data_IF_956350137105
#
_entry.id   IF_956350137105
#
_cell.length_a   1.000
_cell.length_b   1.000
_cell.length_c   1.000
_cell.angle_alpha   90.00
_cell.angle_beta   90.00
_cell.angle_gamma   90.00
#
_symmetry.space_group_name_H-M   'P 1'
#
loop_
_entity.id
_entity.type
_entity.pdbx_description
1 polymer ?
#
# COMPACT_ATOMS: atom_id res chain seq x y z
N UNK A 1 4.90 18.08 18.28
CA UNK A 1 4.88 16.33 18.18
C UNK A 1 6.17 16.51 17.84
N UNK A 2 6.70 14.73 18.08
CA UNK A 2 7.98 14.59 18.04
C UNK A 2 8.52 14.34 16.71
N UNK A 3 7.55 14.44 15.62
CA UNK A 3 7.75 13.85 13.93
C UNK A 3 6.79 14.57 12.79
N UNK A 4 7.71 16.23 12.14
CA UNK A 4 6.51 16.97 11.17
C UNK A 4 6.61 15.84 9.98
N UNK A 5 6.92 14.91 9.43
CA UNK A 5 7.28 14.11 8.37
C UNK A 5 7.28 12.79 8.80
N UNK A 6 6.19 11.99 8.40
CA UNK A 6 6.17 10.58 8.22
C UNK A 6 6.46 9.71 6.98
N UNK A 7 7.17 9.03 5.95
CA UNK A 7 7.10 8.22 4.96
C UNK A 7 6.47 7.15 5.11
N UNK A 8 4.79 6.75 4.86
CA UNK A 8 3.81 5.64 4.85
C UNK A 8 3.20 5.73 3.37
N UNK A 9 2.08 4.39 3.52
CA UNK A 9 1.12 4.30 2.75
C UNK A 9 0.05 4.71 2.98
N UNK A 10 -0.76 4.56 2.11
CA UNK A 10 -1.83 5.67 2.39
C UNK A 10 -3.08 5.04 3.34
N UNK A 11 -3.18 3.79 3.61
CA UNK A 11 -3.54 3.73 5.24
C UNK A 11 -2.97 4.30 6.06
N UNK A 12 -1.91 5.25 6.00
CA UNK A 12 -1.55 5.62 7.76
C UNK A 12 -2.64 6.29 8.52
N UNK A 13 -3.68 6.97 7.80
CA UNK A 13 -4.82 8.41 8.40
C UNK A 13 -5.83 7.20 9.09
N UNK A 14 -5.37 6.07 8.90
CA UNK A 14 -6.52 4.76 9.60
C UNK A 14 -5.97 4.79 11.21
N UNK A 15 -4.42 5.12 11.48
CA UNK A 15 -3.59 5.20 12.89
C UNK A 15 -3.79 6.49 13.46
N UNK A 16 -4.33 7.54 12.69
CA UNK A 16 -3.93 9.54 13.49
C UNK A 16 -5.05 9.08 14.53
N UNK A 17 -4.67 10.24 15.33
CA UNK A 17 -5.97 10.21 17.07
C UNK A 17 -7.17 10.37 16.23
N UNK A 18 -8.14 10.42 17.05
CA UNK A 18 -9.70 10.48 16.78
C UNK A 18 -9.52 12.12 16.78
N UNK A 19 -10.41 12.60 15.55
CA UNK A 19 -10.48 13.86 15.17
C UNK A 19 -9.72 14.45 14.11
N UNK A 20 -8.48 13.77 13.99
CA UNK A 20 -7.71 14.10 12.92
C UNK A 20 -8.33 14.63 11.59
N UNK A 21 -8.29 15.57 10.75
CA UNK A 21 -9.06 15.92 9.51
C UNK A 21 -7.65 16.33 8.78
N UNK A 22 -7.79 15.24 7.68
CA UNK A 22 -7.07 15.51 6.31
C UNK A 22 -7.27 16.45 5.46
N UNK A 23 -6.00 17.18 5.29
CA UNK A 23 -5.81 18.69 4.69
C UNK A 23 -5.51 19.53 6.01
N UNK A 24 -6.00 19.97 6.87
CA UNK A 24 -6.23 20.88 8.12
C UNK A 24 -4.94 20.05 8.72
N UNK A 25 -4.59 19.05 9.76
CA UNK A 25 -4.52 18.41 10.26
C UNK A 25 -2.84 17.89 10.19
N UNK A 26 -3.35 17.29 8.50
CA UNK A 26 -2.16 16.24 8.40
C UNK A 26 -2.72 16.21 6.68
N UNK A 27 -1.59 16.47 5.83
CA UNK A 27 -2.49 16.28 4.20
C UNK A 27 -0.80 15.48 3.53
N UNK A 28 -0.67 15.10 2.46
CA UNK A 28 0.42 14.19 1.93
C UNK A 28 1.35 15.11 0.54
N UNK A 29 2.60 15.17 0.14
CA UNK A 29 2.70 14.97 -0.77
C UNK A 29 3.80 13.82 -1.38
N UNK A 30 3.92 14.05 -2.93
CA UNK A 30 4.39 12.77 -3.63
C UNK A 30 6.01 12.99 -3.08
N UNK A 31 6.69 12.00 -2.75
CA UNK A 31 8.03 11.50 -3.12
C UNK A 31 8.85 12.51 -4.47
N UNK A 32 9.64 13.69 -3.76
CA UNK A 32 10.69 14.40 -4.36
C UNK A 32 11.35 13.34 -5.10
N UNK A 33 10.79 13.40 -6.81
CA UNK A 33 12.14 13.10 -7.63
C UNK A 33 13.51 13.33 -7.28
N UNK A 34 14.35 12.56 -7.97
CA UNK A 34 15.91 13.04 -7.93
C UNK A 34 16.18 13.21 -9.15
N UNK A 35 16.18 14.84 -9.05
CA UNK A 35 16.00 15.43 -10.05
C UNK A 35 17.75 15.43 -11.14
N UNK A 36 18.63 14.46 -10.91
CA UNK A 36 19.57 13.77 -11.51
C UNK A 36 19.21 12.16 -12.43
N UNK A 37 17.93 12.04 -11.90
CA UNK A 37 17.69 10.86 -12.90
C UNK A 37 15.93 11.31 -13.36
N UNK A 38 16.17 10.80 -14.80
CA UNK A 38 14.76 11.11 -14.99
C UNK A 38 14.02 9.58 -14.61
N UNK A 39 13.23 9.83 -13.62
CA UNK A 39 12.69 8.34 -13.46
C UNK A 39 10.93 8.44 -13.64
N UNK A 40 10.37 9.66 -14.47
CA UNK A 40 9.16 9.81 -14.53
C UNK A 40 8.44 10.02 -12.98
N UNK A 41 7.05 9.05 -13.15
CA UNK A 41 6.16 9.39 -11.88
C UNK A 41 6.11 8.15 -11.73
N UNK A 42 7.03 7.44 -10.42
CA UNK A 42 6.80 5.90 -10.30
C UNK A 42 6.51 6.17 -9.28
N UNK A 43 5.83 4.74 -8.72
CA UNK A 43 4.82 4.74 -7.18
C UNK A 43 5.13 3.10 -6.98
N UNK A 44 5.35 3.54 -5.77
CA UNK A 44 5.60 2.04 -5.02
C UNK A 44 4.37 1.81 -4.14
N UNK A 45 4.13 0.71 -4.20
CA UNK A 45 2.51 0.50 -3.50
C UNK A 45 2.38 -1.62 -3.51
N UNK A 46 1.67 -1.84 -2.95
CA UNK A 46 0.89 -2.74 -2.63
C UNK A 46 -0.79 -2.86 -2.89
N UNK A 47 -1.04 -4.16 -2.95
CA UNK A 47 -2.67 -3.78 -2.81
C UNK A 47 -3.33 -5.37 -2.42
N UNK A 48 -4.88 -5.23 -2.19
CA UNK A 48 -5.76 -6.18 -2.24
C UNK A 48 -5.94 -6.72 -3.16
N UNK A 49 -5.76 -8.20 -3.05
CA UNK A 49 -5.87 -9.17 -4.28
C UNK A 49 -7.61 -10.07 -3.82
N UNK A 50 -8.21 -9.65 -5.03
CA UNK A 50 -9.52 -10.70 -4.34
C UNK A 50 -8.93 -12.32 -5.84
N UNK A 51 -9.20 -13.44 -4.97
CA UNK A 51 -9.01 -14.78 -5.37
C UNK A 51 -10.26 -15.90 -5.63
N UNK A 52 -10.49 -16.11 -6.62
CA UNK A 52 -11.60 -17.43 -6.67
C UNK A 52 -10.66 -18.53 -5.86
N UNK A 53 -11.12 -19.14 -5.03
CA UNK A 53 -11.36 -20.08 -3.73
C UNK A 53 -11.86 -21.35 -4.24
N UNK A 54 -13.49 -21.60 -4.93
CA UNK A 54 -13.89 -22.38 -5.46
C UNK A 54 -14.85 -21.63 -6.36
N UNK A 55 -14.32 -22.36 -7.76
CA UNK A 55 -15.48 -22.13 -9.02
C UNK A 55 -16.40 -21.83 -9.14
N UNK A 56 -17.36 -21.03 -8.74
CA UNK A 56 -18.50 -21.28 -9.30
C UNK A 56 -19.28 -20.14 -9.70
N UNK A 57 -20.99 -20.11 -10.62
CA UNK A 57 -21.44 -19.20 -11.28
C UNK A 57 -21.29 -17.70 -9.97
N UNK A 58 -21.74 -17.91 -9.25
CA UNK A 58 -21.37 -16.59 -7.79
C UNK A 58 -20.36 -16.38 -7.99
N UNK A 59 -19.53 -16.82 -7.16
CA UNK A 59 -18.02 -16.29 -7.16
C UNK A 59 -17.62 -15.81 -8.63
N UNK A 60 -17.88 -16.26 -10.08
CA UNK A 60 -17.52 -15.47 -11.54
C UNK A 60 -18.38 -14.25 -11.42
N UNK A 61 -19.59 -13.78 -10.75
CA UNK A 61 -20.32 -13.05 -11.05
C UNK A 61 -19.73 -12.03 -10.21
N UNK A 62 -19.71 -12.23 -8.66
CA UNK A 62 -18.92 -11.27 -7.89
C UNK A 62 -17.47 -10.82 -7.86
N UNK A 63 -16.73 -11.57 -8.90
CA UNK A 63 -15.94 -10.96 -9.06
C UNK A 63 -15.63 -10.20 -10.76
N UNK A 64 -16.58 -10.33 -11.38
CA UNK A 64 -16.80 -9.39 -12.52
C UNK A 64 -17.68 -8.46 -12.09
N UNK A 65 -18.23 -8.35 -10.81
CA UNK A 65 -18.83 -6.95 -10.47
C UNK A 65 -17.75 -6.14 -9.75
N UNK A 66 -16.48 -6.74 -8.73
CA UNK A 66 -15.79 -5.84 -8.05
C UNK A 66 -14.76 -5.24 -8.92
N UNK A 67 -14.33 -5.96 -10.41
CA UNK A 67 -13.51 -5.13 -11.20
C UNK A 67 -14.63 -3.98 -12.09
N UNK A 68 -15.16 -3.49 -11.77
CA UNK A 68 -16.31 -2.65 -12.31
C UNK A 68 -15.82 -0.94 -11.49
N UNK A 69 -15.87 -0.26 -12.68
CA UNK A 69 -15.91 1.28 -12.45
C UNK A 69 -16.41 1.39 -10.97
N UNK A 70 -18.09 1.22 -11.17
CA UNK A 70 -19.33 0.86 -10.13
C UNK A 70 -18.59 0.59 -8.72
N UNK A 71 -18.08 -0.81 -8.99
CA UNK A 71 -18.24 -1.12 -7.06
C UNK A 71 -16.75 -0.67 -6.74
N UNK A 72 -15.73 0.07 -7.34
CA UNK A 72 -14.39 0.55 -7.08
C UNK A 72 -15.27 2.16 -6.57
N UNK A 73 -15.96 2.80 -7.30
CA UNK A 73 -16.21 3.97 -6.64
C UNK A 73 -16.84 4.11 -5.83
N UNK A 74 -18.04 3.05 -5.15
CA UNK A 74 -19.02 2.47 -4.05
C UNK A 74 -18.00 2.52 -2.87
N UNK A 75 -16.84 1.86 -2.97
CA UNK A 75 -15.52 1.67 -1.92
C UNK A 75 -14.96 3.10 -1.87
N UNK A 76 -14.33 3.60 -2.56
CA UNK A 76 -13.73 5.22 -2.56
C UNK A 76 -14.36 5.92 -2.06
N UNK A 77 -15.97 6.11 -1.93
CA UNK A 77 -16.87 7.09 -1.14
C UNK A 77 -16.71 6.52 0.21
N UNK A 78 -17.01 5.33 0.66
CA UNK A 78 -16.25 4.80 1.86
C UNK A 78 -15.13 5.11 2.62
N UNK A 79 -14.25 5.47 1.94
CA UNK A 79 -12.58 5.99 2.30
C UNK A 79 -11.68 4.64 2.24
N UNK A 80 -12.02 3.22 1.78
CA UNK A 80 -11.74 2.21 1.97
C UNK A 80 -10.78 1.93 0.90
N UNK A 81 -10.65 2.59 -0.41
CA UNK A 81 -9.45 2.25 -1.40
C UNK A 81 -9.12 3.38 -2.28
N UNK A 82 -7.71 3.01 -2.38
CA UNK A 82 -7.41 3.65 -3.81
C UNK A 82 -7.47 2.99 -5.03
N UNK A 83 -8.40 3.34 -5.87
CA UNK A 83 -8.53 2.08 -6.70
C UNK A 83 -7.26 2.18 -8.00
N UNK A 84 -7.01 1.12 -8.43
CA UNK A 84 -6.42 0.95 -9.57
C UNK A 84 -7.11 0.64 -10.80
N UNK A 85 -8.86 1.42 -10.72
CA UNK A 85 -9.30 0.95 -11.97
C UNK A 85 -9.23 2.69 -13.08
N UNK A 86 -8.65 2.44 -14.09
CA UNK A 86 -8.18 3.67 -15.01
C UNK A 86 -9.79 4.43 -15.00
N UNK A 87 -10.53 3.96 -15.11
CA UNK A 87 -12.32 4.71 -15.66
C UNK A 87 -12.95 5.17 -14.56
N UNK A 88 -12.56 5.17 -13.25
CA UNK A 88 -13.42 5.41 -12.63
C UNK A 88 -13.52 7.27 -12.34
N UNK A 89 -14.94 7.48 -11.75
CA UNK A 89 -14.71 9.27 -11.52
C UNK A 89 -13.51 9.01 -10.11
N UNK A 90 -13.32 10.23 -10.47
CA UNK A 90 -12.54 10.86 -9.54
C UNK A 90 -12.97 11.45 -8.31
N UNK A 91 -13.85 11.93 -8.61
CA UNK A 91 -15.54 12.85 -7.86
C UNK A 91 -15.80 11.70 -6.71
N UNK A 92 -15.76 10.64 -6.98
CA UNK A 92 -15.65 9.61 -5.96
C UNK A 92 -15.22 9.48 -4.96
N UNK A 93 -13.95 9.70 -4.42
CA UNK A 93 -13.83 9.74 -3.51
C UNK A 93 -13.69 10.53 -2.63
N UNK A 94 -13.81 9.94 -1.04
CA UNK A 94 -14.77 10.92 -0.28
C UNK A 94 -14.10 12.17 0.75
N UNK A 95 -12.46 12.49 -0.10
CA UNK A 95 -12.60 13.82 0.18
C UNK A 95 -10.85 14.30 -0.73
N UNK A 96 -10.58 15.45 -0.59
CA UNK A 96 -9.61 16.00 -2.09
C UNK A 96 -8.09 15.20 -1.44
N UNK A 97 -7.83 14.90 0.03
CA UNK A 97 -6.36 13.97 0.08
C UNK A 97 -6.70 12.52 -0.69
N UNK A 98 -7.71 12.11 -0.54
CA UNK A 98 -7.67 10.93 -1.12
C UNK A 98 -7.90 11.08 -2.89
N UNK A 99 -8.21 12.13 -3.13
CA UNK A 99 -8.49 12.35 -4.73
C UNK A 99 -7.23 12.58 -5.41
N UNK A 100 -5.97 13.25 -4.87
CA UNK A 100 -4.88 13.37 -5.03
C UNK A 100 -4.35 12.55 -5.34
N UNK A 101 -4.18 11.47 -3.66
CA UNK A 101 -3.51 10.39 -3.85
C UNK A 101 -4.55 9.42 -5.05
N UNK A 102 -5.20 9.29 -5.57
CA UNK A 102 -5.84 8.30 -6.80
C UNK A 102 -5.14 8.99 -7.96
N UNK A 103 -5.49 10.34 -8.27
CA UNK A 103 -4.53 10.97 -9.33
C UNK A 103 -2.97 10.55 -9.88
N UNK A 104 -2.06 10.24 -8.42
CA UNK A 104 -1.09 10.37 -8.01
C UNK A 104 -0.80 8.60 -9.28
N UNK A 105 -1.77 7.51 -8.75
CA UNK A 105 -2.21 6.07 -8.75
C UNK A 105 -1.96 6.49 -10.24
N UNK A 106 -3.10 6.91 -10.72
CA UNK A 106 -3.23 6.86 -11.82
C UNK A 106 -2.66 7.32 -13.20
N UNK A 107 -1.75 8.87 -12.66
CA UNK A 107 -0.80 9.03 -13.47
C UNK A 107 0.51 8.47 -13.23
N UNK A 108 0.99 7.35 -12.47
CA UNK A 108 2.13 6.90 -12.34
C UNK A 108 2.60 6.25 -13.89
N UNK A 109 4.11 6.78 -13.90
CA UNK A 109 4.31 5.96 -15.64
C UNK A 109 5.51 4.29 -14.85
N UNK A 110 5.24 4.56 -13.91
CA UNK A 110 5.77 3.03 -13.76
C UNK A 110 5.14 2.67 -11.99
N UNK A 111 4.56 1.22 -11.70
CA UNK A 111 4.33 0.80 -10.97
C UNK A 111 5.29 0.06 -10.16
N UNK A 112 5.59 -0.26 -8.62
CA UNK A 112 6.50 -1.32 -8.52
C UNK A 112 5.61 -1.90 -7.66
N UNK A 113 5.78 -3.06 -7.08
CA UNK A 113 5.05 -3.79 -6.37
C UNK A 113 6.33 -3.81 -4.79
N UNK A 114 5.36 -4.11 -3.76
CA UNK A 114 6.52 -3.75 -2.84
C UNK A 114 7.37 -5.08 -2.08
N UNK A 115 8.53 -5.22 -2.28
CA UNK A 115 9.11 -5.99 -2.28
C UNK A 115 9.30 -7.12 -1.47
N UNK A 116 8.67 -6.59 -0.07
CA UNK A 116 8.18 -7.44 1.35
C UNK A 116 6.95 -8.65 1.17
N UNK A 117 6.07 -7.44 0.34
CA UNK A 117 4.64 -8.53 -0.26
C UNK A 117 5.01 -9.64 -1.14
N UNK A 118 6.20 -9.52 -1.98
CA UNK A 118 6.15 -10.30 -2.73
C UNK A 118 6.94 -11.70 -2.41
N UNK A 119 8.16 -11.67 -0.45
CA UNK A 119 8.44 -12.46 -0.19
C UNK A 119 7.92 -13.82 0.11
N UNK A 120 7.97 -14.90 0.08
CA UNK A 120 7.18 -15.65 0.87
C UNK A 120 6.61 -15.39 2.13
N UNK A 121 5.31 -16.01 2.56
CA UNK A 121 5.15 -15.85 3.65
C UNK A 121 5.36 -15.77 5.06
N UNK A 122 6.83 -17.21 5.16
CA UNK A 122 6.95 -17.63 6.00
C UNK A 122 8.43 -16.48 6.49
N UNK A 123 8.93 -15.64 5.04
CA UNK A 123 10.12 -14.81 5.31
C UNK A 123 9.02 -13.10 5.25
N UNK A 124 8.24 -12.86 4.68
CA UNK A 124 8.02 -11.61 4.55
C UNK A 124 6.95 -11.21 5.89
N UNK A 125 5.99 -12.22 6.39
CA UNK A 125 4.95 -11.84 7.55
C UNK A 125 6.03 -12.01 8.49
N UNK A 126 6.68 -13.78 8.39
CA UNK A 126 7.28 -14.19 9.70
C UNK A 126 8.35 -13.56 9.81
N UNK A 127 9.93 -14.52 9.44
CA UNK A 127 11.20 -13.63 10.01
C UNK A 127 11.63 -12.08 9.47
N UNK A 128 11.18 -11.88 8.66
CA UNK A 128 11.85 -10.35 8.16
C UNK A 128 10.96 -9.24 9.21
N UNK A 129 9.42 -9.55 9.46
CA UNK A 129 9.21 -8.75 9.75
C UNK A 129 9.71 -8.96 11.82
N UNK A 130 9.47 -9.81 12.14
CA UNK A 130 10.07 -10.31 13.46
C UNK A 130 11.36 -9.66 13.67
N UNK A 131 12.48 -9.55 12.34
CA UNK A 131 13.61 -9.41 12.69
C UNK A 131 13.53 -7.75 12.93
N UNK A 132 12.63 -7.28 11.97
CA UNK A 132 12.77 -5.65 11.90
C UNK A 132 12.17 -4.92 12.92
N UNK A 133 10.98 -6.00 13.98
CA UNK A 133 10.92 -5.25 15.36
C UNK A 133 12.33 -5.75 16.28
N UNK A 134 12.44 -6.82 15.90
CA UNK A 134 13.88 -7.04 17.22
C UNK A 134 14.89 -5.84 16.88
N UNK A 135 15.06 -5.10 15.36
CA UNK A 135 16.21 -4.30 15.30
C UNK A 135 15.81 -3.02 15.75
N UNK A 136 14.30 -3.13 15.88
CA UNK A 136 13.79 -1.49 16.05
C UNK A 136 14.25 -2.12 18.31
N UNK A 137 14.17 -2.69 18.90
CA UNK A 137 13.99 -3.08 19.85
C UNK A 137 15.68 -2.99 20.57
N UNK A 138 16.43 -2.74 19.49
CA UNK A 138 17.83 -2.64 20.29
C UNK A 138 19.00 -4.22 19.44
N UNK A 139 18.18 -4.88 18.41
CA UNK A 139 18.94 -6.63 18.54
C UNK A 139 20.22 -5.91 17.34
N UNK A 140 20.86 -6.09 17.40
CA UNK A 140 22.31 -5.95 16.62
C UNK A 140 22.11 -6.23 15.19
N UNK A 141 22.51 -6.22 13.83
CA UNK A 141 22.14 -5.79 12.86
C UNK A 141 21.89 -6.73 12.37
N UNK A 142 23.89 -7.66 12.31
CA UNK A 142 24.02 -8.88 12.68
C UNK A 142 23.12 -10.15 12.52
N UNK A 143 22.32 -10.14 14.06
CA UNK A 143 22.04 -11.19 14.54
C UNK A 143 20.84 -10.99 13.55
N UNK A 144 19.83 -10.10 13.11
CA UNK A 144 18.85 -10.04 12.64
C UNK A 144 18.82 -10.46 11.05
N UNK A 145 20.25 -9.71 10.47
CA UNK A 145 20.44 -10.33 8.99
C UNK A 145 20.56 -11.61 9.06
N UNK A 146 21.31 -12.38 9.62
CA UNK A 146 21.26 -13.98 9.87
C UNK A 146 20.35 -14.58 10.27
N UNK A 147 19.17 -14.21 11.25
CA UNK A 147 18.06 -14.50 11.22
C UNK A 147 17.60 -14.61 10.24
N UNK A 148 17.15 -13.46 9.15
CA UNK A 148 16.42 -14.00 7.62
C UNK A 148 16.97 -14.76 6.97
N UNK A 149 18.56 -14.32 6.82
CA UNK A 149 19.07 -15.91 5.90
C UNK A 149 18.95 -16.56 6.12
N UNK A 150 19.10 -17.73 7.25
CA UNK A 150 18.65 -18.65 7.97
C UNK A 150 16.99 -18.66 7.71
N UNK A 151 16.16 -18.24 7.42
CA UNK A 151 14.86 -18.82 7.41
C UNK A 151 14.96 -18.75 5.90
N UNK A 152 15.48 -17.95 4.81
CA UNK A 152 15.66 -18.30 3.24
C UNK A 152 15.99 -19.43 3.24
N UNK A 153 17.08 -20.01 3.66
CA UNK A 153 18.03 -21.09 3.62
C UNK A 153 17.16 -22.45 3.65
N UNK A 154 15.99 -22.06 4.41
CA UNK A 154 15.54 -23.08 5.32
C UNK A 154 14.29 -23.45 4.04
N UNK A 155 14.17 -22.69 3.29
CA UNK A 155 12.58 -22.69 2.50
C UNK A 155 13.22 -22.83 0.56
N UNK A 156 14.94 -22.59 0.81
CA UNK A 156 15.21 -23.38 -0.62
C UNK A 156 15.58 -24.86 -0.71
#
# INVERSE_FOLDING_TARGET
PKCYMHRQASFIPAFFPKGTELGPDADFFYFPPYASKNLGNPVLGAGTVWAITKDSRGSRALLNFLRTALANEIWMAQKGLLSPHKRVNLAAYANDTMRKQGQILLNATTFRFDGSDLMPGAIGAGSFWKAMVDYVGGASEKNVADKIQKSWDAIK
#
